data_IF_850436228733
#
_entry.id   IF_850436228733
#
_cell.length_a   1.000
_cell.length_b   1.000
_cell.length_c   1.000
_cell.angle_alpha   90.00
_cell.angle_beta   90.00
_cell.angle_gamma   90.00
#
_symmetry.space_group_name_H-M   'P 1'
#
loop_
_entity.id
_entity.type
_entity.pdbx_description
1 polymer ?
#
# COMPACT_ATOMS: atom_id res chain seq x y z
N UNK A 1 -14.29 -8.86 13.34
CA UNK A 1 -13.72 -10.05 12.16
C UNK A 1 -13.23 -11.55 12.77
N UNK A 2 -13.58 -12.55 12.12
CA UNK A 2 -13.37 -13.60 12.38
C UNK A 2 -11.92 -14.16 12.39
N UNK A 3 -11.14 -13.05 11.02
CA UNK A 3 -10.05 -13.53 11.15
C UNK A 3 -8.68 -12.70 12.39
N UNK A 4 -9.61 -12.02 13.37
CA UNK A 4 -8.82 -10.86 14.42
C UNK A 4 -8.30 -12.51 15.69
N UNK A 5 -8.99 -13.53 15.59
CA UNK A 5 -8.46 -14.49 16.73
C UNK A 5 -7.54 -15.23 15.99
N UNK A 6 -7.11 -15.04 14.22
CA UNK A 6 -5.73 -15.51 13.65
C UNK A 6 -4.72 -14.54 13.53
N UNK A 7 -4.86 -13.15 14.43
CA UNK A 7 -3.87 -12.18 14.58
C UNK A 7 -3.24 -12.38 15.48
N UNK A 8 -2.04 -12.06 15.71
CA UNK A 8 -1.57 -11.75 17.01
C UNK A 8 -1.49 -10.64 18.12
N UNK A 9 -2.15 -10.19 18.94
CA UNK A 9 -1.97 -9.01 19.44
C UNK A 9 -0.79 -8.50 19.74
N UNK A 10 -0.51 -7.61 18.75
CA UNK A 10 0.67 -6.90 19.06
C UNK A 10 0.67 -5.67 20.15
N UNK A 11 1.41 -5.53 20.68
CA UNK A 11 1.89 -4.40 21.54
C UNK A 11 2.15 -3.14 20.41
N UNK A 12 1.09 -2.23 20.97
CA UNK A 12 1.99 -0.86 20.32
C UNK A 12 2.90 -0.37 20.82
N UNK A 13 4.25 -0.32 19.91
CA UNK A 13 5.22 0.05 20.23
C UNK A 13 5.42 1.78 19.79
N UNK A 14 5.66 2.47 20.03
CA UNK A 14 5.88 3.76 19.29
C UNK A 14 7.30 3.85 18.71
N UNK A 15 7.18 2.94 17.75
CA UNK A 15 8.62 3.35 17.12
C UNK A 15 8.76 3.24 15.39
N UNK A 16 9.33 3.57 14.83
CA UNK A 16 9.18 3.60 13.49
C UNK A 16 9.36 2.71 12.72
N UNK A 17 8.03 1.98 11.97
CA UNK A 17 7.80 0.84 11.38
C UNK A 17 8.54 1.10 10.22
N UNK A 18 8.87 2.07 9.47
CA UNK A 18 9.90 2.86 8.34
C UNK A 18 10.63 3.66 8.36
N UNK A 19 11.52 4.09 7.58
CA UNK A 19 12.05 4.73 7.20
C UNK A 19 12.92 5.20 6.08
N UNK A 20 12.60 6.09 5.71
CA UNK A 20 13.05 6.43 4.50
C UNK A 20 14.11 7.22 4.51
N UNK A 21 15.04 7.09 4.00
CA UNK A 21 16.54 8.25 4.34
C UNK A 21 17.07 8.65 2.63
N UNK A 22 16.81 9.90 2.97
CA UNK A 22 17.82 10.59 1.48
C UNK A 22 17.83 9.55 0.29
N UNK A 23 16.46 8.81 -0.41
CA UNK A 23 15.62 8.35 -1.24
C UNK A 23 16.23 9.27 -2.54
N UNK A 24 16.24 8.47 -3.48
CA UNK A 24 16.68 8.56 -4.72
C UNK A 24 16.38 8.14 -6.04
N UNK A 25 15.60 8.08 -6.65
CA UNK A 25 15.26 7.06 -8.02
C UNK A 25 15.07 8.02 -9.57
N UNK A 26 16.63 7.51 -10.25
CA UNK A 26 16.45 7.95 -11.70
C UNK A 26 16.38 6.15 -12.51
N UNK A 27 15.49 6.87 -13.90
CA UNK A 27 15.35 5.76 -14.49
C UNK A 27 16.31 5.94 -16.05
N UNK A 28 16.80 5.34 -16.48
CA UNK A 28 17.83 5.98 -17.66
C UNK A 28 16.54 5.68 -18.73
N UNK A 29 15.93 6.12 -19.94
CA UNK A 29 15.80 6.13 -20.83
C UNK A 29 16.60 5.30 -21.82
N UNK A 30 17.23 4.42 -21.96
CA UNK A 30 18.05 3.20 -22.73
C UNK A 30 17.30 2.91 -23.82
N UNK A 31 15.83 3.00 -24.61
CA UNK A 31 15.22 2.70 -25.37
C UNK A 31 15.43 2.79 -26.97
N UNK A 32 15.42 4.33 -26.97
CA UNK A 32 15.23 4.80 -28.48
C UNK A 32 16.04 5.68 -28.41
N UNK A 33 17.63 5.64 -28.55
CA UNK A 33 18.32 6.38 -29.77
C UNK A 33 19.85 6.19 -28.82
N UNK A 34 21.10 6.08 -29.52
CA UNK A 34 22.39 6.02 -29.39
C UNK A 34 22.98 7.56 -28.41
N UNK A 35 22.39 8.98 -29.16
CA UNK A 35 22.52 9.75 -28.21
C UNK A 35 21.60 10.99 -27.54
N UNK A 36 20.41 10.15 -26.77
CA UNK A 36 19.97 10.94 -25.95
C UNK A 36 20.24 10.46 -24.13
N UNK A 37 21.27 10.89 -23.40
CA UNK A 37 20.89 10.59 -22.26
C UNK A 37 19.86 11.22 -21.47
N UNK A 38 18.46 10.99 -21.66
CA UNK A 38 17.27 11.19 -21.04
C UNK A 38 17.22 10.68 -20.01
N UNK A 39 17.59 10.83 -18.71
CA UNK A 39 16.84 10.60 -17.35
C UNK A 39 16.16 11.07 -16.34
N UNK A 40 15.48 10.21 -16.35
CA UNK A 40 14.43 11.10 -15.72
C UNK A 40 14.32 10.76 -14.13
N UNK A 41 14.72 11.85 -13.31
CA UNK A 41 14.61 11.29 -11.58
C UNK A 41 13.64 11.51 -11.28
N UNK A 42 12.99 10.75 -10.96
CA UNK A 42 11.44 10.58 -10.65
C UNK A 42 11.22 10.77 -8.95
N UNK A 43 12.06 10.75 -8.56
CA UNK A 43 12.51 10.51 -6.57
C UNK A 43 13.88 11.74 -6.63
N UNK A 44 13.57 12.08 -5.75
CA UNK A 44 15.19 13.59 -5.21
C UNK A 44 15.07 13.28 -3.95
N UNK A 45 16.07 13.10 -2.95
CA UNK A 45 16.54 12.98 -2.03
C UNK A 45 15.25 13.55 -0.80
N UNK A 46 13.97 12.21 -0.64
CA UNK A 46 13.16 12.13 -0.22
C UNK A 46 13.81 11.22 1.39
N UNK A 47 13.15 12.47 2.43
CA UNK A 47 13.41 11.43 3.48
C UNK A 47 11.70 11.43 4.42
N UNK A 48 11.63 10.76 4.99
CA UNK A 48 10.24 10.28 5.67
C UNK A 48 10.23 9.02 6.90
N UNK A 49 9.35 9.22 8.03
CA UNK A 49 9.26 7.82 8.73
C UNK A 49 7.73 7.51 8.78
N UNK A 50 7.46 6.42 9.06
CA UNK A 50 5.99 5.82 9.42
C UNK A 50 5.76 5.22 10.79
N UNK A 51 5.14 5.15 11.70
CA UNK A 51 5.47 4.59 12.77
C UNK A 51 4.08 3.67 12.76
N UNK A 52 4.18 2.64 13.43
CA UNK A 52 3.31 1.34 13.70
C UNK A 52 2.11 1.72 13.81
N UNK A 53 1.09 0.63 13.63
CA UNK A 53 0.00 1.55 13.53
C UNK A 53 -0.49 2.71 12.73
N UNK A 54 0.47 3.57 12.34
CA UNK A 54 -0.16 4.82 11.70
C UNK A 54 -0.88 4.43 10.05
N UNK A 55 -1.31 5.51 10.23
CA UNK A 55 -1.90 5.79 8.23
C UNK A 55 -1.06 6.52 7.88
N UNK A 56 -0.06 6.42 7.33
CA UNK A 56 0.12 7.62 6.80
C UNK A 56 0.43 7.93 5.27
N UNK A 57 -0.37 9.02 4.76
CA UNK A 57 -0.58 9.54 3.42
C UNK A 57 0.35 10.22 2.32
N UNK A 58 0.36 9.74 1.65
CA UNK A 58 1.33 10.52 0.78
C UNK A 58 0.59 10.84 -0.85
N UNK A 59 0.91 12.82 -0.73
CA UNK A 59 -0.60 13.30 -1.38
C UNK A 59 0.85 14.31 -2.88
N UNK A 60 -0.12 14.40 -3.94
CA UNK A 60 0.83 15.14 -4.75
C UNK A 60 -0.11 15.17 -6.06
N UNK A 61 0.71 15.25 -6.99
CA UNK A 61 0.27 15.30 -8.66
C UNK A 61 0.16 14.39 -8.79
N UNK A 62 -0.22 13.74 -10.04
CA UNK A 62 0.31 12.52 -11.10
C UNK A 62 1.80 12.64 -11.37
N UNK A 63 2.50 11.78 -11.28
CA UNK A 63 4.31 11.89 -12.14
C UNK A 63 4.91 12.50 -10.64
N UNK A 64 4.16 12.71 -9.59
CA UNK A 64 5.59 13.29 -8.54
C UNK A 64 5.90 12.18 -8.15
N UNK A 65 6.24 11.18 -8.53
CA UNK A 65 7.26 9.81 -7.96
C UNK A 65 6.45 8.50 -6.61
N UNK A 66 5.17 9.42 -6.55
CA UNK A 66 4.49 8.61 -5.44
C UNK A 66 4.35 7.12 -5.25
N UNK A 67 4.08 6.38 -6.73
CA UNK A 67 4.26 4.91 -6.40
C UNK A 67 5.86 4.51 -6.88
N UNK A 68 6.35 4.98 -7.57
CA UNK A 68 7.38 5.25 -6.93
C UNK A 68 8.25 4.78 -6.23
N UNK A 69 7.92 5.61 -5.20
CA UNK A 69 8.34 5.19 -3.30
C UNK A 69 7.40 4.31 -3.23
N UNK A 70 6.23 3.92 -3.32
CA UNK A 70 5.67 2.67 -2.82
C UNK A 70 6.49 1.44 -3.83
N UNK A 71 6.63 1.42 -4.74
CA UNK A 71 7.60 0.16 -5.14
C UNK A 71 8.78 0.31 -4.76
N UNK A 72 9.81 1.47 -3.92
CA UNK A 72 11.02 0.97 -3.54
C UNK A 72 10.95 0.37 -1.89
N UNK A 73 9.69 1.18 -1.29
CA UNK A 73 9.21 0.54 -0.13
C UNK A 73 9.45 -0.59 -0.33
N UNK A 74 8.24 -1.55 -0.97
CA UNK A 74 8.00 -2.87 -1.21
C UNK A 74 9.01 -3.90 -2.01
N UNK A 75 10.21 -3.05 -2.32
CA UNK A 75 11.31 -3.54 -2.70
C UNK A 75 11.25 -3.86 -4.27
N UNK A 76 10.44 -3.78 -4.77
CA UNK A 76 10.29 -3.77 -6.27
C UNK A 76 11.08 -3.12 -7.51
N UNK A 77 11.03 -2.35 -6.75
CA UNK A 77 12.32 -0.95 -7.72
C UNK A 77 13.51 -0.94 -6.44
N UNK A 78 14.66 -0.75 -6.69
CA UNK A 78 15.87 -0.55 -6.03
C UNK A 78 16.14 1.00 -6.45
N UNK A 79 16.57 1.77 -5.20
CA UNK A 79 16.61 3.22 -5.04
C UNK A 79 18.07 3.53 -5.57
N UNK A 80 18.18 4.71 -6.48
CA UNK A 80 19.59 4.95 -6.96
C UNK A 80 20.58 5.53 -5.69
N UNK A 81 19.80 5.97 -5.07
CA UNK A 81 20.68 7.08 -3.62
C UNK A 81 19.21 6.35 -2.65
N UNK A 82 20.49 6.69 -1.61
CA UNK A 82 19.52 6.39 -0.18
C UNK A 82 19.36 4.60 0.31
N UNK A 83 18.51 4.78 1.36
CA UNK A 83 18.20 3.53 2.06
C UNK A 83 16.72 3.46 2.84
N UNK A 84 16.15 2.27 2.77
CA UNK A 84 14.75 1.98 3.44
C UNK A 84 14.73 1.17 4.22
N UNK A 85 14.50 1.41 5.96
CA UNK A 85 14.48 0.57 6.80
C UNK A 85 13.22 0.19 7.29
N UNK A 86 13.06 -1.15 7.83
CA UNK A 86 11.91 -2.01 7.99
C UNK A 86 12.31 -2.64 9.53
N UNK A 87 11.89 -1.90 10.57
CA UNK A 87 11.50 -2.69 11.85
C UNK A 87 13.18 -2.41 11.95
N UNK A 88 13.89 -1.35 11.44
CA UNK A 88 15.61 -1.12 11.94
C UNK A 88 16.37 -1.98 10.58
N UNK A 89 15.81 -3.07 9.94
CA UNK A 89 16.20 -3.79 8.76
C UNK A 89 16.71 -3.00 7.78
N UNK A 90 17.74 -2.50 7.34
CA UNK A 90 17.89 -2.09 6.13
C UNK A 90 17.26 -2.80 4.78
N UNK A 91 16.55 -2.74 3.90
CA UNK A 91 16.10 -3.44 2.68
C UNK A 91 16.44 -3.01 2.24
N UNK A 92 17.08 -2.35 1.58
CA UNK A 92 17.78 -2.03 0.32
C UNK A 92 19.59 -3.15 0.16
N UNK A 93 19.80 -3.53 1.54
CA UNK A 93 20.68 -4.44 1.64
C UNK A 93 20.81 -5.82 2.15
N UNK A 94 19.02 -6.23 1.81
CA UNK A 94 18.77 -7.36 1.93
C UNK A 94 19.17 -8.61 0.28
N UNK A 95 20.08 -9.05 0.78
CA UNK A 95 20.71 -10.19 -0.30
C UNK A 95 20.41 -11.85 -0.31
N UNK A 96 19.91 -11.73 1.33
CA UNK A 96 19.23 -13.60 1.14
C UNK A 96 18.16 -13.52 0.72
N UNK A 97 17.46 -14.44 -0.14
CA UNK A 97 16.40 -14.55 -0.38
C UNK A 97 15.65 -15.47 0.76
N UNK A 98 16.14 -15.89 1.91
CA UNK A 98 15.05 -16.12 3.12
C UNK A 98 14.53 -14.79 4.07
N UNK A 99 15.83 -14.08 3.91
CA UNK A 99 15.68 -12.65 4.41
C UNK A 99 14.35 -12.06 4.28
N UNK A 100 14.42 -11.65 2.32
CA UNK A 100 13.45 -11.43 1.62
C UNK A 100 12.27 -11.66 1.43
N UNK A 101 12.19 -13.06 1.89
CA UNK A 101 10.90 -14.12 1.83
C UNK A 101 10.26 -13.39 3.21
N UNK A 102 11.15 -13.38 4.29
CA UNK A 102 10.40 -12.64 5.79
C UNK A 102 9.93 -11.35 5.59
N UNK A 103 10.61 -10.40 4.63
CA UNK A 103 9.99 -8.88 4.63
C UNK A 103 8.96 -8.90 4.09
N UNK A 104 8.85 -9.82 2.51
CA UNK A 104 7.94 -9.77 1.98
C UNK A 104 6.48 -10.36 2.67
N UNK A 105 6.68 -11.26 3.28
CA UNK A 105 5.67 -12.10 4.17
C UNK A 105 4.98 -10.45 5.32
N UNK A 106 5.81 -9.59 5.76
CA UNK A 106 5.71 -8.40 6.19
C UNK A 106 5.18 -7.42 6.16
N UNK A 107 5.14 -7.26 4.51
CA UNK A 107 4.91 -5.84 3.84
C UNK A 107 3.78 -6.48 2.41
N UNK A 108 2.68 -5.99 2.38
CA UNK A 108 2.06 -6.13 1.26
C UNK A 108 1.70 -4.88 0.81
N UNK A 109 1.21 -5.03 -0.58
CA UNK A 109 0.67 -3.98 -1.83
C UNK A 109 -0.83 -4.09 -2.51
N UNK A 110 -1.47 -3.09 -2.59
CA UNK A 110 -2.52 -2.80 -3.05
C UNK A 110 -1.77 -2.20 -3.96
N UNK A 111 -2.59 -2.88 -5.43
CA UNK A 111 -2.13 -2.12 -6.59
C UNK A 111 -3.71 -0.96 -7.21
N UNK A 112 -2.55 0.19 -8.14
CA UNK A 112 -4.01 1.20 -8.45
C UNK A 112 -5.30 0.23 -9.10
N UNK A 113 -4.88 -0.57 -10.12
CA UNK A 113 -5.79 -1.58 -10.86
C UNK A 113 -6.33 -3.24 -10.63
N UNK A 114 -7.12 -3.47 -9.95
CA UNK A 114 -7.40 -4.19 -9.50
C UNK A 114 -7.65 -5.47 -10.86
N UNK A 115 -7.91 -5.35 -11.97
CA UNK A 115 -8.32 -5.92 -13.13
C UNK A 115 -6.41 -6.55 -13.51
N UNK A 116 -5.69 -6.12 -13.50
CA UNK A 116 -4.06 -6.44 -13.53
C UNK A 116 -3.41 -6.94 -12.64
N UNK A 117 -3.79 -6.71 -11.47
CA UNK A 117 -3.39 -7.24 -10.81
C UNK A 117 -3.48 -8.83 -9.95
N UNK A 118 -4.88 -9.08 -10.54
CA UNK A 118 -5.58 -10.55 -10.02
C UNK A 118 -5.15 -11.13 -11.13
N UNK A 119 -4.90 -13.00 -11.28
CA UNK A 119 -4.63 -13.35 -12.50
C UNK A 119 -5.87 -14.34 -12.59
N UNK A 120 -6.70 -13.72 -13.54
CA UNK A 120 -8.17 -13.69 -14.26
C UNK A 120 -8.04 -15.23 -14.68
N UNK A 121 -6.87 -16.60 -14.56
CA UNK A 121 -7.65 -17.98 -14.53
C UNK A 121 -7.53 -18.82 -13.78
N UNK A 122 -6.95 -17.92 -12.70
CA UNK A 122 -7.49 -19.05 -11.27
C UNK A 122 -8.44 -18.02 -10.48
N UNK A 123 -8.95 -19.40 -9.52
CA UNK A 123 -10.40 -18.94 -9.17
C UNK A 123 -9.56 -18.62 -7.61
N UNK A 124 -10.76 -17.40 -7.14
CA UNK A 124 -10.51 -16.57 -6.06
C UNK A 124 -9.91 -17.44 -5.15
N UNK A 125 -9.99 -18.15 -4.14
CA UNK A 125 -9.27 -19.07 -3.54
C UNK A 125 -8.38 -19.25 -3.74
N UNK A 126 -7.57 -19.73 -4.92
CA UNK A 126 -6.67 -19.94 -5.06
C UNK A 126 -5.31 -19.11 -5.19
N UNK A 127 -5.82 -17.71 -5.59
CA UNK A 127 -5.61 -16.33 -5.54
C UNK A 127 -5.28 -15.75 -4.70
N UNK A 128 -6.18 -15.93 -3.27
CA UNK A 128 -6.03 -15.88 -1.67
C UNK A 128 -5.16 -16.50 -1.00
N UNK A 129 -5.11 -17.72 -1.31
CA UNK A 129 -4.35 -19.34 -0.81
C UNK A 129 -2.66 -18.86 -1.44
N UNK A 130 -2.69 -18.07 -2.29
CA UNK A 130 -1.32 -18.34 -2.87
C UNK A 130 -0.18 -18.12 -1.66
N UNK A 131 -0.12 -16.56 -1.46
CA UNK A 131 0.30 -16.35 -0.37
C UNK A 131 0.49 -17.08 0.88
N UNK A 132 -0.49 -17.59 1.52
CA UNK A 132 -0.34 -18.15 2.47
C UNK A 132 0.23 -19.85 2.34
N UNK A 133 -0.37 -20.68 1.15
CA UNK A 133 0.70 -21.49 0.89
C UNK A 133 2.17 -21.34 0.74
N UNK A 134 2.93 -20.32 0.01
CA UNK A 134 4.27 -19.78 -0.02
C UNK A 134 4.65 -19.57 1.50
N UNK A 135 4.57 -18.83 2.39
CA UNK A 135 5.11 -18.92 3.48
C UNK A 135 4.13 -19.83 4.96
N UNK A 136 3.38 -21.08 4.41
CA UNK A 136 3.36 -21.86 5.44
C UNK A 136 3.09 -23.24 4.13
N UNK A 137 4.03 -24.17 3.63
CA UNK A 137 3.95 -24.87 2.93
C UNK A 137 3.06 -26.12 3.84
N UNK A 138 3.47 -26.50 4.44
CA UNK A 138 2.97 -27.22 5.19
C UNK A 138 1.53 -27.42 5.84
N UNK A 139 0.90 -26.15 5.64
CA UNK A 139 -0.64 -26.09 5.95
C UNK A 139 -1.54 -26.99 5.68
N UNK A 140 -2.77 -27.38 6.41
CA UNK A 140 -3.70 -28.45 5.84
C UNK A 140 -4.76 -28.06 5.01
N UNK A 141 -5.28 -28.77 4.08
CA UNK A 141 -6.03 -27.97 3.02
C UNK A 141 -7.38 -27.41 3.90
N UNK A 142 -7.84 -28.45 4.77
CA UNK A 142 -8.76 -27.70 5.90
C UNK A 142 -8.56 -26.57 6.61
N UNK A 143 -7.88 -26.35 7.02
CA UNK A 143 -7.16 -25.20 7.77
C UNK A 143 -6.98 -23.96 6.70
N UNK A 144 -6.87 -24.05 5.33
CA UNK A 144 -6.46 -22.92 4.19
C UNK A 144 -7.71 -22.86 3.92
N UNK A 145 -8.41 -23.92 3.65
CA UNK A 145 -9.81 -23.56 2.98
C UNK A 145 -10.77 -22.63 4.22
N UNK A 146 -10.48 -22.93 5.60
CA UNK A 146 -10.90 -22.28 7.06
C UNK A 146 -10.13 -21.07 6.44
N UNK A 147 -9.37 -20.53 6.60
CA UNK A 147 -8.54 -19.31 6.74
C UNK A 147 -9.05 -18.67 5.13
N UNK A 148 -8.64 -18.99 4.38
CA UNK A 148 -9.63 -18.25 3.00
C UNK A 148 -11.16 -17.53 3.34
N UNK A 149 -11.79 -18.29 3.63
CA UNK A 149 -13.14 -18.33 4.16
C UNK A 149 -13.21 -16.99 5.02
N UNK A 150 -12.52 -17.45 6.13
CA UNK A 150 -12.37 -16.16 7.45
C UNK A 150 -11.88 -14.72 6.12
N UNK A 151 -10.90 -14.84 5.77
CA UNK A 151 -10.57 -13.77 4.56
C UNK A 151 -11.30 -13.20 3.64
N UNK A 152 -12.27 -14.02 2.94
CA UNK A 152 -13.61 -13.16 2.43
C UNK A 152 -14.37 -12.89 2.68
N UNK A 153 -15.00 -13.30 4.28
CA UNK A 153 -15.59 -12.86 4.69
C UNK A 153 -15.20 -11.42 5.52
N UNK A 154 -14.00 -11.07 6.07
CA UNK A 154 -13.09 -9.97 6.66
C UNK A 154 -13.41 -8.92 5.52
N UNK A 155 -13.72 -9.25 4.33
CA UNK A 155 -13.64 -8.11 3.38
C UNK A 155 -14.78 -8.01 2.54
N UNK A 156 -16.46 -8.77 3.24
CA UNK A 156 -17.37 -8.67 2.40
C UNK A 156 -18.03 -9.73 1.84
N UNK A 157 -17.18 -10.41 1.26
CA UNK A 157 -17.15 -11.51 0.60
C UNK A 157 -18.02 -12.68 0.87
N UNK A 158 -18.65 -13.21 0.19
CA UNK A 158 -19.24 -14.76 0.59
C UNK A 158 -18.22 -15.44 0.06
N UNK A 159 -18.50 -16.85 1.24
CA UNK A 159 -17.61 -18.18 1.02
C UNK A 159 -17.98 -19.00 -0.58
N UNK A 160 -19.16 -18.61 -0.88
CA UNK A 160 -19.74 -18.99 -2.29
C UNK A 160 -18.98 -18.16 -3.66
N UNK A 161 -17.67 -17.01 -2.99
CA UNK A 161 -16.97 -15.81 -4.10
C UNK A 161 -15.56 -17.24 -4.14
N UNK A 162 -15.36 -17.82 -3.48
CA UNK A 162 -14.24 -18.88 -3.52
C UNK A 162 -14.29 -19.54 -4.52
N UNK A 163 -14.78 -20.30 -4.92
CA UNK A 163 -14.97 -21.24 -6.25
C UNK A 163 -15.17 -20.37 -7.95
N UNK A 164 -15.08 -18.82 -7.38
CA UNK A 164 -15.67 -18.47 -8.75
C UNK A 164 -14.53 -17.69 -9.16
N UNK A 165 -14.53 -17.23 -10.49
CA UNK A 165 -13.02 -16.38 -11.09
C UNK A 165 -13.10 -15.15 -11.06
N UNK A 166 -12.08 -14.17 -10.92
CA UNK A 166 -11.93 -12.89 -10.62
C UNK A 166 -13.19 -12.33 -11.86
N UNK A 167 -13.13 -12.40 -12.89
CA UNK A 167 -14.17 -11.78 -14.33
C UNK A 167 -15.66 -12.08 -13.91
N UNK A 168 -15.78 -12.43 -12.88
CA UNK A 168 -17.39 -12.65 -12.73
C UNK A 168 -17.71 -11.53 -11.75
N UNK A 169 -16.67 -11.00 -11.20
CA UNK A 169 -16.96 -9.80 -10.25
C UNK A 169 -16.86 -7.87 -10.53
N UNK A 170 -17.79 -7.44 -9.76
CA UNK A 170 -17.20 -6.20 -10.39
C UNK A 170 -16.17 -5.85 -9.68
N UNK A 171 -15.71 -4.14 -9.94
CA UNK A 171 -14.16 -3.63 -9.79
C UNK A 171 -14.47 -3.67 -8.30
N UNK A 172 -15.24 -3.16 -7.55
CA UNK A 172 -15.42 -3.12 -6.24
C UNK A 172 -14.95 -4.54 -5.59
N UNK A 173 -15.77 -5.30 -6.04
CA UNK A 173 -15.42 -7.08 -5.54
C UNK A 173 -14.21 -7.37 -5.63
N UNK A 174 -13.35 -7.18 -6.91
CA UNK A 174 -12.10 -7.78 -7.39
C UNK A 174 -10.90 -6.52 -6.48
N UNK A 175 -11.62 -5.59 -5.99
CA UNK A 175 -10.80 -4.33 -5.01
C UNK A 175 -10.77 -5.41 -3.75
N UNK A 176 -11.69 -5.79 -3.28
CA UNK A 176 -11.92 -6.81 -1.87
C UNK A 176 -11.06 -7.97 -1.94
N UNK A 177 -11.11 -8.77 -3.07
CA UNK A 177 -10.42 -10.05 -3.69
C UNK A 177 -9.02 -9.42 -3.51
N UNK A 178 -8.67 -8.34 -3.88
CA UNK A 178 -6.95 -8.28 -3.54
C UNK A 178 -6.62 -7.58 -2.35
N UNK A 179 -7.64 -6.91 -1.23
CA UNK A 179 -7.39 -6.49 -0.28
C UNK A 179 -6.99 -7.70 0.51
N UNK A 180 -8.13 -8.91 0.58
CA UNK A 180 -8.06 -10.18 0.98
C UNK A 180 -6.58 -11.33 1.05
N UNK A 181 -5.93 -10.68 -0.41
CA UNK A 181 -4.92 -11.38 -0.74
C UNK A 181 -3.85 -10.83 -0.11
N UNK A 182 -3.72 -9.46 -0.03
CA UNK A 182 -2.90 -8.82 0.78
C UNK A 182 -2.68 -9.25 2.47
N UNK A 183 -3.84 -9.35 2.86
CA UNK A 183 -4.00 -9.53 4.38
C UNK A 183 -3.57 -10.99 4.78
N UNK A 184 -3.81 -12.01 3.40
CA UNK A 184 -3.85 -13.31 3.78
C UNK A 184 -2.16 -14.18 4.36
N UNK A 185 -1.10 -12.94 4.51
CA UNK A 185 0.15 -13.49 4.82
C UNK A 185 0.67 -12.32 6.11
N UNK A 186 -0.59 -11.77 6.88
CA UNK A 186 -1.08 -10.91 8.34
C UNK A 186 0.50 -9.77 7.96
N UNK A 187 0.59 -9.21 7.28
CA UNK A 187 1.43 -8.03 7.16
C UNK A 187 1.34 -7.17 8.12
N UNK A 188 2.72 -6.27 8.38
CA UNK A 188 2.65 -5.19 9.54
C UNK A 188 2.51 -3.79 8.88
N UNK A 189 3.01 -3.99 7.53
CA UNK A 189 2.67 -2.77 6.52
C UNK A 189 1.69 -3.30 5.27
N UNK A 190 0.50 -2.36 5.28
CA UNK A 190 -0.35 -2.48 3.87
C UNK A 190 0.36 -1.02 3.24
N UNK A 191 0.73 -1.28 2.00
CA UNK A 191 0.80 0.01 1.01
C UNK A 191 -0.57 -0.35 -0.18
N UNK A 192 -1.01 1.05 -0.13
CA UNK A 192 -1.91 1.01 -0.67
C UNK A 192 -1.65 2.15 -2.04
N UNK A 193 -1.95 1.76 -3.09
CA UNK A 193 -1.00 2.48 -4.33
C UNK A 193 -2.52 2.75 -4.89
N UNK A 194 -2.90 4.51 -4.97
CA UNK A 194 -4.26 4.74 -5.19
C UNK A 194 -5.36 3.70 -5.39
N UNK A 195 -5.84 3.09 -4.59
CA UNK A 195 -6.78 1.60 -4.14
C UNK A 195 -8.51 1.97 -4.51
N UNK A 196 -8.48 3.30 -5.04
CA UNK A 196 -9.97 3.41 -5.37
C UNK A 196 -10.01 4.33 -6.68
N UNK A 197 -8.91 4.60 -7.05
CA UNK A 197 -8.89 5.33 -8.57
C UNK A 197 -10.08 4.97 -9.35
N UNK A 198 -9.85 3.61 -9.63
CA UNK A 198 -10.42 2.96 -10.60
C UNK A 198 -12.25 2.65 -10.35
N UNK A 199 -12.47 3.08 -9.20
CA UNK A 199 -13.95 2.80 -8.57
C UNK A 199 -15.20 4.05 -8.50
N UNK A 200 -16.39 3.79 -9.12
CA UNK A 200 -16.91 4.91 -8.96
C UNK A 200 -17.17 5.35 -7.30
N UNK A 201 -17.59 6.63 -7.11
CA UNK A 201 -17.43 7.19 -5.74
C UNK A 201 -18.43 6.49 -4.48
N UNK A 202 -19.55 5.50 -5.27
CA UNK A 202 -20.24 4.86 -4.13
C UNK A 202 -19.81 3.71 -3.47
N UNK A 203 -19.13 3.13 -4.92
CA UNK A 203 -17.77 2.06 -4.13
C UNK A 203 -16.84 2.36 -3.15
N UNK A 204 -15.95 3.78 -3.84
CA UNK A 204 -15.15 4.33 -3.42
C UNK A 204 -15.18 4.03 -1.54
N UNK A 205 -16.37 4.86 -1.03
CA UNK A 205 -16.35 5.27 0.01
C UNK A 205 -16.94 3.89 1.11
N UNK A 206 -17.02 2.61 0.47
CA UNK A 206 -17.56 1.58 0.92
C UNK A 206 -15.73 0.91 1.31
N UNK A 207 -15.05 0.97 0.11
CA UNK A 207 -13.73 0.05 0.35
C UNK A 207 -12.70 1.09 1.27
N UNK A 208 -12.69 2.28 1.22
CA UNK A 208 -12.18 3.22 2.06
C UNK A 208 -12.54 2.77 3.66
N UNK A 209 -13.91 2.73 3.92
CA UNK A 209 -14.68 2.33 5.19
C UNK A 209 -14.01 0.76 5.39
N UNK A 210 -14.21 0.18 4.58
CA UNK A 210 -13.53 -1.57 4.93
C UNK A 210 -11.86 -1.33 5.01
N UNK A 211 -11.13 -0.36 4.40
CA UNK A 211 -9.63 -0.66 4.87
C UNK A 211 -9.45 0.33 6.61
N UNK A 212 -10.60 1.43 6.57
CA UNK A 212 -10.19 1.81 7.98
C UNK A 212 -10.40 0.89 8.80
N UNK A 213 -11.45 0.17 8.84
CA UNK A 213 -11.84 -0.77 10.21
C UNK A 213 -11.34 -1.49 9.94
N UNK A 214 -10.23 -2.46 9.26
CA UNK A 214 -8.98 -3.05 9.11
C UNK A 214 -7.81 -2.47 9.70
N UNK A 215 -7.40 -1.45 9.22
CA UNK A 215 -6.56 -0.92 9.96
C UNK A 215 -6.60 -0.48 11.20
N UNK A 216 -7.79 -0.18 12.01
CA UNK A 216 -8.23 -0.03 13.32
C UNK A 216 -8.24 -1.39 14.10
N UNK A 217 -8.90 -2.49 13.47
CA UNK A 217 -9.12 -3.69 14.37
C UNK A 217 -8.00 -4.35 14.27
N UNK A 218 -7.18 -4.40 13.10
CA UNK A 218 -5.77 -5.27 12.61
C UNK A 218 -4.63 -4.58 13.66
N UNK A 219 -4.82 -3.33 14.00
CA UNK A 219 -3.71 -2.11 14.62
C UNK A 219 -2.43 -2.32 13.43
N UNK A 220 -3.15 -1.81 11.46
CA UNK A 220 -2.14 -2.41 10.82
C UNK A 220 -1.58 -1.36 10.28
N UNK A 221 -0.27 -0.57 9.67
CA UNK A 221 0.49 0.20 9.63
C UNK A 221 0.01 1.06 8.30
N UNK A 222 -0.66 1.52 7.39
CA UNK A 222 -1.02 1.53 5.98
C UNK A 222 -0.50 3.20 5.44
N UNK A 223 0.42 2.62 4.08
CA UNK A 223 0.82 3.79 3.64
C UNK A 223 0.13 3.96 2.19
N UNK A 224 -0.68 5.35 2.52
CA UNK A 224 -1.87 5.09 1.63
C UNK A 224 -1.63 6.94 0.44
N UNK A 225 -1.57 5.95 -0.57
CA UNK A 225 -0.83 7.26 -2.03
C UNK A 225 -2.62 7.43 -2.45
N UNK A 226 -2.74 8.80 -2.53
CA UNK A 226 -4.16 9.35 -3.53
C UNK A 226 -3.63 10.65 -3.95
N UNK A 227 -4.29 11.18 -5.02
CA UNK A 227 -4.51 12.45 -5.43
C UNK A 227 -5.56 13.14 -5.18
N UNK A 228 -6.25 12.43 -4.04
CA UNK A 228 -7.65 13.05 -3.69
C UNK A 228 -7.63 13.14 -2.51
N UNK A 229 -7.35 14.53 -1.99
CA UNK A 229 -6.98 14.84 -0.73
C UNK A 229 -8.14 14.95 0.46
N UNK A 230 -9.72 14.57 0.30
CA UNK A 230 -10.87 14.64 0.94
C UNK A 230 -10.75 13.39 1.54
N UNK A 231 -10.14 12.01 0.57
CA UNK A 231 -9.99 10.68 0.78
C UNK A 231 -8.71 10.44 2.04
N UNK A 232 -7.93 11.28 1.46
CA UNK A 232 -6.48 11.11 2.75
C UNK A 232 -6.75 12.28 3.73
N UNK A 233 -7.69 13.19 3.98
CA UNK A 233 -8.30 13.71 4.79
C UNK A 233 -8.56 12.75 6.06
N UNK A 234 -9.57 11.95 5.26
CA UNK A 234 -10.63 10.79 5.93
C UNK A 234 -9.48 9.29 6.92
N UNK A 235 -8.97 9.13 5.99
CA UNK A 235 -7.50 8.03 5.70
C UNK A 235 -6.55 8.17 6.73
N UNK A 236 -5.85 9.48 6.93
CA UNK A 236 -4.73 9.11 7.14
C UNK A 236 -4.81 10.13 8.49
N UNK A 237 -3.28 9.24 9.28
CA UNK A 237 -3.17 10.48 10.78
C UNK A 237 -1.90 11.57 10.33
N UNK A 238 -0.83 11.14 9.22
CA UNK A 238 -0.10 12.04 8.98
C UNK A 238 -0.08 12.27 7.40
N UNK A 239 0.41 13.20 6.75
CA UNK A 239 0.56 13.52 5.13
C UNK A 239 2.01 13.97 5.26
N UNK A 240 2.30 13.52 3.85
CA UNK A 240 3.81 13.40 3.17
C UNK A 240 2.99 14.48 1.75
N UNK A 241 3.15 15.82 1.48
CA UNK A 241 3.07 16.20 0.49
C UNK A 241 4.49 15.81 -0.61
N UNK A 242 4.10 15.41 -1.69
CA UNK A 242 5.32 15.42 -3.03
C UNK A 242 5.23 15.87 -3.94
N UNK A 243 6.27 16.95 -4.69
CA UNK A 243 6.08 17.45 -5.78
C UNK A 243 7.03 17.57 -6.69
N UNK A 244 7.18 17.18 -8.06
CA UNK A 244 8.52 16.58 -9.08
C UNK A 244 9.17 16.05 -7.96
N UNK A 245 8.74 15.11 -7.43
CA UNK A 245 10.30 13.76 -6.74
C UNK A 245 10.69 14.32 -5.62
N UNK A 246 10.31 15.42 -4.72
CA UNK A 246 10.90 16.07 -3.63
C UNK A 246 9.70 15.89 -2.68
N UNK A 247 9.73 15.48 -1.72
CA UNK A 247 8.69 16.40 -0.84
C UNK A 247 8.55 17.61 0.13
N UNK A 248 7.82 18.21 0.00
CA UNK A 248 7.66 19.62 0.41
C UNK A 248 7.44 19.63 1.46
N UNK A 249 6.72 18.77 2.43
CA UNK A 249 5.87 18.98 3.53
C UNK A 249 5.42 17.81 4.52
N UNK A 250 5.82 17.52 5.70
CA UNK A 250 5.06 16.31 6.37
C UNK A 250 4.66 16.91 7.74
N UNK A 251 3.22 16.87 7.79
CA UNK A 251 2.59 17.35 9.05
C UNK A 251 1.59 16.41 9.34
N UNK A 252 0.88 16.56 10.51
CA UNK A 252 -0.42 16.03 11.17
C UNK A 252 -1.68 16.49 10.35
N UNK A 253 -2.47 15.39 9.51
CA UNK A 253 -3.51 15.60 8.99
C UNK A 253 -4.31 16.99 9.17
N UNK A 254 -4.64 17.51 9.97
CA UNK A 254 -5.56 18.28 10.78
C UNK A 254 -4.80 19.46 10.71
N UNK A 255 -3.15 19.60 10.84
CA UNK A 255 -2.89 20.59 10.67
C UNK A 255 -2.51 21.13 9.21
N UNK A 256 -2.12 20.12 8.36
CA UNK A 256 -1.82 20.28 7.25
C UNK A 256 -2.84 20.74 6.66
N UNK A 257 -3.85 20.79 6.68
CA UNK A 257 -5.15 21.59 6.46
C UNK A 257 -6.19 22.34 6.76
N UNK A 258 -5.55 22.99 8.09
CA UNK A 258 -5.88 24.10 8.53
C UNK A 258 -4.71 25.25 8.36
N UNK A 259 -3.81 24.42 8.67
CA UNK A 259 -2.00 26.16 8.79
C UNK A 259 -0.74 25.27 7.71
N UNK A 260 -1.52 24.91 6.75
CA UNK A 260 -0.02 24.74 5.61
C UNK A 260 0.86 25.68 5.63
N UNK A 261 1.81 24.71 5.52
CA UNK A 261 3.16 25.59 5.10
C UNK A 261 4.17 26.09 4.44
N UNK A 262 4.38 24.76 3.38
CA UNK A 262 4.62 25.03 2.11
C UNK A 262 3.68 25.46 1.26
N UNK A 263 4.37 26.49 0.22
CA UNK A 263 3.35 26.84 -0.98
C UNK A 263 2.28 26.02 -1.78
N UNK A 264 3.11 24.39 -2.37
CA UNK A 264 2.21 24.03 -2.98
C UNK A 264 1.64 23.12 -2.12
N UNK A 265 1.50 23.07 -1.19
CA UNK A 265 0.52 22.68 -0.46
C UNK A 265 -0.81 23.55 -0.32
N UNK A 266 -0.21 24.64 0.41
CA UNK A 266 -1.36 25.85 -0.22
C UNK A 266 -2.49 25.46 -1.27
N UNK A 267 -1.64 25.63 -2.65
CA UNK A 267 -2.07 25.74 -3.57
C UNK A 267 -2.75 24.42 -4.40
N UNK A 268 -2.53 23.34 -4.02
CA UNK A 268 -3.43 21.67 -4.17
C UNK A 268 -4.60 22.28 -2.49
N UNK A 269 -4.34 22.38 -1.53
CA UNK A 269 -5.59 22.66 -0.69
C UNK A 269 -6.73 23.72 -1.29
N UNK A 270 -6.20 24.59 -2.26
CA UNK A 270 -7.07 25.67 -2.66
C UNK A 270 -7.85 24.96 -3.97
N UNK A 271 -7.25 24.30 -4.54
CA UNK A 271 -7.59 24.05 -5.63
C UNK A 271 -9.14 22.62 -5.35
N UNK A 272 -9.03 22.49 -4.08
CA UNK A 272 -9.90 21.53 -3.62
C UNK A 272 -11.55 22.11 -3.55
N UNK A 273 -12.53 21.26 -4.09
CA UNK A 273 -14.19 21.27 -4.01
C UNK A 273 -14.10 21.72 -2.92
N UNK A 274 -14.61 23.31 -2.43
CA UNK A 274 -15.46 23.35 -1.34
C UNK A 274 -16.72 22.64 -1.13
N UNK A 275 -16.51 22.31 -0.11
CA UNK A 275 -18.12 21.31 0.42
C UNK A 275 -18.42 22.05 1.08
#
# INVERSE_FOLDING_TARGET
LKILNRWTNKKIIEQDLIQVKNLSKTFDDNFFTENSKNSIMAVNDVSFNIKEGESFGLVGESGSGKSTIAKMIVNLYKPSKGDIFFDNVCVTKIKHNLEMMKFRKQIQMIFQDPYSSLNGRLKVKDIVSEPIKLHNPSISKNDLDSYVFDLLESVELSQNSADRYPHEFSGGQRQRISIARALATQPRLLVCDEPTSALDVSIQAQILNLLKDIQEQLNLTILFISHDLPVVRQMCDRIGVLKDGKLCEVSNTEELFLKPQHNYTKELLHLMPKI
#
